data_IF_254521782568
#
_entry.id   IF_254521782568
#
_cell.length_a   1.000
_cell.length_b   1.000
_cell.length_c   1.000
_cell.angle_alpha   90.00
_cell.angle_beta   90.00
_cell.angle_gamma   90.00
#
_symmetry.space_group_name_H-M   'P 1'
#
loop_
_entity.id
_entity.type
_entity.pdbx_description
1 polymer ?
#
# COMPACT_ATOMS: atom_id res chain seq x y z
N UNK A 1 -48.10 -15.99 -19.78
CA UNK A 1 -46.94 -15.82 -19.14
C UNK A 1 -45.80 -16.43 -18.77
N UNK A 2 -44.69 -16.39 -19.02
CA UNK A 2 -43.74 -16.88 -19.45
C UNK A 2 -42.84 -17.30 -17.83
N UNK A 3 -42.57 -18.32 -17.18
CA UNK A 3 -42.23 -18.32 -15.73
C UNK A 3 -40.86 -18.04 -15.84
N UNK A 4 -40.49 -18.37 -17.02
CA UNK A 4 -38.81 -17.80 -17.51
C UNK A 4 -38.22 -16.51 -17.52
N UNK A 5 -38.95 -15.82 -17.93
CA UNK A 5 -39.09 -14.62 -17.56
C UNK A 5 -38.55 -13.87 -15.99
N UNK A 6 -39.68 -14.15 -15.27
CA UNK A 6 -39.68 -14.21 -13.67
C UNK A 6 -37.86 -14.33 -13.03
N UNK A 7 -37.39 -15.63 -13.24
CA UNK A 7 -36.48 -16.30 -13.03
C UNK A 7 -35.07 -15.46 -13.35
N UNK A 8 -35.12 -14.76 -15.27
CA UNK A 8 -34.00 -13.87 -15.33
C UNK A 8 -33.73 -12.67 -14.09
N UNK A 9 -35.19 -12.15 -14.02
CA UNK A 9 -34.38 -10.89 -13.18
C UNK A 9 -34.56 -10.58 -11.92
N UNK A 10 -34.53 -12.37 -11.22
CA UNK A 10 -34.41 -12.26 -10.14
C UNK A 10 -32.72 -12.61 -9.93
N UNK A 11 -32.43 -13.85 -11.31
CA UNK A 11 -30.97 -13.80 -11.33
C UNK A 11 -29.87 -12.88 -11.37
N UNK A 12 -30.60 -11.18 -12.03
CA UNK A 12 -29.64 -10.15 -12.40
C UNK A 12 -29.77 -9.57 -11.47
N UNK A 13 -30.50 -9.37 -10.04
CA UNK A 13 -30.47 -8.51 -8.80
C UNK A 13 -29.41 -9.19 -7.64
N UNK A 14 -29.57 -10.39 -8.11
CA UNK A 14 -28.65 -11.30 -7.18
C UNK A 14 -27.29 -11.02 -7.43
N UNK A 15 -26.84 -11.43 -8.85
CA UNK A 15 -25.31 -10.83 -9.03
C UNK A 15 -24.60 -9.46 -8.99
N UNK A 16 -25.39 -8.56 -8.93
CA UNK A 16 -25.36 -6.80 -9.34
C UNK A 16 -25.78 -6.58 -7.56
N UNK A 17 -25.65 -7.48 -6.35
CA UNK A 17 -25.68 -7.28 -4.75
C UNK A 17 -24.47 -7.89 -4.59
N UNK A 18 -24.00 -9.17 -4.78
CA UNK A 18 -22.72 -9.68 -4.85
C UNK A 18 -21.18 -8.86 -5.55
N UNK A 19 -21.74 -8.20 -6.59
CA UNK A 19 -19.93 -7.40 -6.97
C UNK A 19 -20.05 -6.05 -6.04
N UNK A 20 -21.48 -5.53 -5.51
CA UNK A 20 -20.87 -4.34 -4.38
C UNK A 20 -20.56 -4.87 -3.52
N UNK A 21 -20.36 -5.87 -3.28
CA UNK A 21 -19.95 -6.56 -1.44
C UNK A 21 -18.57 -7.14 -1.58
N UNK A 22 -17.79 -6.68 -2.79
CA UNK A 22 -16.55 -7.43 -2.50
C UNK A 22 -15.22 -5.97 -3.31
N UNK A 23 -16.05 -5.23 -3.78
CA UNK A 23 -15.07 -3.77 -4.37
C UNK A 23 -14.63 -3.47 -3.18
N UNK A 24 -15.02 -3.21 -2.04
CA UNK A 24 -14.85 -1.98 -0.53
C UNK A 24 -13.57 -2.45 -0.16
N UNK A 25 -13.42 -3.53 0.21
CA UNK A 25 -12.08 -4.39 0.67
C UNK A 25 -10.94 -4.24 -0.22
N UNK A 26 -10.94 -4.38 -1.19
CA UNK A 26 -9.73 -4.20 -2.30
C UNK A 26 -9.44 -2.74 -2.55
N UNK A 27 -10.41 -1.76 -2.41
CA UNK A 27 -9.62 -0.54 -2.45
C UNK A 27 -9.46 0.00 -1.49
N UNK A 28 -9.52 -0.76 -0.04
CA UNK A 28 -8.80 -0.28 1.30
C UNK A 28 -7.64 -0.55 1.46
N UNK A 29 -7.19 -1.85 0.60
CA UNK A 29 -5.96 -2.34 0.37
C UNK A 29 -4.86 -1.39 -0.89
N UNK A 30 -5.57 -1.46 -1.62
CA UNK A 30 -4.98 -0.25 -2.36
C UNK A 30 -4.53 0.90 -2.11
N UNK A 31 -5.50 1.27 -1.32
CA UNK A 31 -5.22 2.88 -1.10
C UNK A 31 -3.82 2.69 0.06
N UNK A 32 -4.03 1.71 1.09
CA UNK A 32 -2.93 1.49 1.88
C UNK A 32 -1.49 1.38 1.04
N UNK A 33 -2.02 0.32 0.03
CA UNK A 33 -0.39 -0.02 -0.18
C UNK A 33 -0.16 1.03 -1.31
N UNK A 34 -0.87 1.95 -1.67
CA UNK A 34 -0.47 3.33 -2.68
C UNK A 34 0.25 4.67 -1.31
N UNK A 35 -0.04 4.56 -0.35
CA UNK A 35 0.18 5.50 0.56
C UNK A 35 1.70 4.77 0.93
N UNK A 36 1.98 3.21 1.12
CA UNK A 36 3.11 2.88 1.62
C UNK A 36 4.30 3.16 1.05
N UNK A 37 3.87 2.63 -0.94
CA UNK A 37 4.64 3.00 -1.72
C UNK A 37 5.28 4.25 -2.38
N UNK A 38 4.59 5.01 -2.13
CA UNK A 38 4.91 6.36 -2.50
C UNK A 38 5.49 7.05 -0.87
N UNK A 39 5.89 6.78 -0.02
CA UNK A 39 6.65 6.65 1.20
C UNK A 39 7.98 6.05 0.75
N UNK A 40 7.88 4.92 -0.11
CA UNK A 40 8.96 4.32 -0.17
C UNK A 40 9.68 5.28 -1.62
N UNK A 41 8.80 5.39 -1.88
CA UNK A 41 9.27 6.14 -3.59
C UNK A 41 9.95 7.42 -3.26
N UNK A 42 9.87 8.58 -2.13
CA UNK A 42 9.95 9.59 -1.66
C UNK A 42 11.32 9.05 -1.08
N UNK A 43 11.83 8.09 -0.69
CA UNK A 43 12.84 7.19 0.14
C UNK A 43 13.88 7.13 -0.97
N UNK A 44 13.53 6.84 -2.04
CA UNK A 44 14.40 6.26 -2.90
C UNK A 44 14.99 7.29 -3.34
N UNK A 45 13.66 8.49 -4.02
CA UNK A 45 14.52 9.84 -4.35
C UNK A 45 15.51 10.33 -3.46
N UNK A 46 15.44 10.17 -2.45
CA UNK A 46 16.23 10.47 -1.37
C UNK A 46 17.54 9.93 -1.26
N UNK A 47 17.77 8.98 -1.44
CA UNK A 47 18.82 7.81 -1.75
C UNK A 47 19.16 7.23 -0.17
N UNK A 48 17.60 6.95 0.25
CA UNK A 48 17.35 6.06 1.23
C UNK A 48 16.55 4.98 1.30
N UNK A 49 16.56 4.36 0.35
CA UNK A 49 15.53 3.42 -0.04
C UNK A 49 16.07 2.06 0.52
N UNK A 50 14.96 1.25 1.82
CA UNK A 50 15.56 0.10 2.17
C UNK A 50 15.17 -1.36 1.34
N UNK A 51 15.50 -1.99 0.60
CA UNK A 51 15.71 -2.94 -0.17
C UNK A 51 14.22 -3.53 0.50
N UNK A 52 14.60 -3.94 1.41
CA UNK A 52 13.29 -5.27 2.55
C UNK A 52 11.71 -4.45 2.07
N UNK A 53 11.62 -3.00 2.17
CA UNK A 53 10.48 -2.37 1.82
C UNK A 53 9.67 -2.90 0.56
N UNK A 54 10.75 -2.72 -0.71
CA UNK A 54 10.53 -3.07 -1.57
C UNK A 54 9.82 -4.82 -1.62
N UNK A 55 10.63 -5.56 -1.11
CA UNK A 55 9.99 -6.69 -0.76
C UNK A 55 8.68 -7.12 0.23
N UNK A 56 8.25 -6.15 1.22
CA UNK A 56 7.01 -6.42 1.80
C UNK A 56 5.98 -5.65 0.94
N UNK A 57 6.37 -4.84 0.01
CA UNK A 57 4.93 -4.93 -0.71
C UNK A 57 5.17 -5.86 -1.55
N UNK A 58 5.79 -6.38 -2.45
CA UNK A 58 5.78 -7.40 -3.33
C UNK A 58 4.83 -8.64 -2.20
N UNK A 59 5.34 -8.98 -1.27
CA UNK A 59 4.68 -10.03 -0.55
C UNK A 59 3.11 -9.56 -0.22
N UNK A 60 2.72 -8.42 -0.10
CA UNK A 60 1.70 -8.35 0.57
C UNK A 60 0.30 -8.19 -0.81
N UNK A 61 0.88 -7.49 -1.88
CA UNK A 61 -0.12 -8.34 -3.28
C UNK A 61 0.02 -9.59 -3.53
N UNK A 62 0.98 -10.44 -3.12
CA UNK A 62 0.51 -11.87 -2.70
C UNK A 62 0.25 -12.64 -1.91
N UNK A 63 0.23 -11.92 -0.97
CA UNK A 63 -1.16 -12.48 -0.28
C UNK A 63 -2.77 -11.77 -0.61
N UNK A 64 -2.48 -10.71 -0.94
CA UNK A 64 -4.02 -10.37 -1.32
C UNK A 64 -4.71 -10.74 -2.56
N UNK A 65 -4.01 -11.28 -3.50
CA UNK A 65 -4.40 -12.10 -4.65
C UNK A 65 -4.62 -13.54 -3.82
N UNK A 66 -3.57 -14.12 -3.17
CA UNK A 66 -4.58 -15.45 -2.25
C UNK A 66 -5.60 -15.41 -1.46
N UNK A 67 -6.08 -13.88 -1.50
CA UNK A 67 -7.09 -13.77 -0.33
C UNK A 67 -6.99 -13.66 1.03
N UNK A 68 -5.71 -13.37 1.58
CA UNK A 68 -5.31 -13.63 2.45
C UNK A 68 -5.41 -12.12 2.95
N UNK A 69 -6.40 -11.10 3.08
CA UNK A 69 -6.25 -9.25 3.64
C UNK A 69 -5.84 -9.22 4.62
N UNK A 70 -5.97 -9.91 5.90
CA UNK A 70 -5.07 -9.83 6.84
C UNK A 70 -3.41 -9.82 7.29
N UNK A 71 -3.21 -10.58 6.47
CA UNK A 71 -1.47 -10.78 6.30
C UNK A 71 -1.13 -9.47 5.42
N UNK A 72 -1.56 -9.52 4.18
CA UNK A 72 -1.39 -8.32 3.35
C UNK A 72 -1.52 -6.79 4.04
N UNK A 73 -2.33 -6.72 4.80
CA UNK A 73 -2.70 -5.85 5.89
C UNK A 73 -1.58 -5.00 6.33
N UNK A 74 -1.66 -6.48 7.11
CA UNK A 74 0.35 -6.11 8.17
C UNK A 74 1.25 -5.94 7.49
N UNK A 75 1.61 -6.59 6.50
CA UNK A 75 3.20 -6.49 5.40
C UNK A 75 2.61 -4.98 4.79
N UNK A 76 1.60 -4.67 4.10
CA UNK A 76 1.44 -2.84 3.68
C UNK A 76 1.96 -2.01 4.95
N UNK A 77 1.38 -2.31 6.40
CA UNK A 77 1.88 -1.41 7.80
C UNK A 77 3.48 -1.41 8.19
N UNK A 78 4.03 -2.69 7.95
CA UNK A 78 4.92 -3.08 8.20
C UNK A 78 6.01 -2.54 7.34
N UNK A 79 6.18 -2.10 5.61
CA UNK A 79 6.66 -1.74 4.80
C UNK A 79 6.20 0.35 5.26
N UNK A 80 4.94 0.50 5.21
CA UNK A 80 4.72 1.77 5.59
C UNK A 80 5.94 2.24 6.91
N UNK A 81 5.86 1.43 7.81
CA UNK A 81 6.44 1.47 9.11
C UNK A 81 8.00 1.88 8.13
N UNK A 82 8.68 1.40 7.50
CA UNK A 82 10.36 1.16 6.87
C UNK A 82 10.78 2.48 6.23
N UNK A 83 9.31 2.59 5.48
CA UNK A 83 9.48 3.95 4.63
C UNK A 83 9.55 5.24 5.48
N UNK A 84 8.77 5.25 5.98
CA UNK A 84 8.61 6.57 6.85
C UNK A 84 10.03 6.63 7.95
N UNK A 85 10.44 5.50 8.45
CA UNK A 85 11.88 5.46 8.72
C UNK A 85 12.88 5.68 8.35
N UNK A 86 13.19 5.16 6.61
CA UNK A 86 14.10 5.79 5.92
C UNK A 86 13.86 7.20 5.80
N UNK A 87 12.97 7.97 5.77
CA UNK A 87 12.92 9.57 5.42
C UNK A 87 13.48 9.68 6.54
N UNK A 88 12.26 9.48 8.11
CA UNK A 88 13.59 10.21 9.16
C UNK A 88 14.78 10.22 9.02
N UNK A 89 15.25 9.16 8.64
CA UNK A 89 16.43 8.73 8.83
C UNK A 89 17.38 10.32 7.46
N UNK A 90 16.99 10.23 6.35
CA UNK A 90 17.28 11.12 5.52
C UNK A 90 17.61 12.08 6.21
N UNK A 91 16.20 12.83 6.46
CA UNK A 91 15.91 13.80 7.33
C UNK A 91 16.86 14.72 8.24
N UNK A 92 17.34 13.49 9.23
CA UNK A 92 18.47 13.40 10.11
C UNK A 92 20.01 14.17 9.28
N UNK A 93 19.94 12.74 8.30
CA UNK A 93 21.64 13.00 7.76
C UNK A 93 21.54 14.49 7.37
N UNK A 94 20.03 14.91 6.35
CA UNK A 94 20.74 16.09 5.90
C UNK A 94 21.15 17.07 6.94
N UNK A 95 20.52 17.34 7.98
CA UNK A 95 20.77 18.21 8.81
C UNK A 95 21.94 17.80 9.43
N UNK A 96 22.32 16.82 9.53
CA UNK A 96 23.65 16.59 10.70
C UNK A 96 25.16 17.06 9.51
N UNK A 97 24.60 17.12 7.83
CA UNK A 97 25.85 17.48 7.07
C UNK A 97 25.67 18.49 6.90
N UNK A 98 24.80 19.41 6.88
CA UNK A 98 24.49 20.97 6.67
C UNK A 98 25.27 22.02 8.29
N UNK A 99 25.39 20.83 9.45
CA UNK A 99 26.04 21.29 10.47
C UNK A 99 27.54 21.02 10.18
N UNK A 100 28.35 19.88 9.51
CA UNK A 100 29.74 20.11 9.30
C UNK A 100 29.64 21.08 8.54
N UNK A 101 29.28 21.25 7.42
CA UNK A 101 29.38 21.82 6.41
C UNK A 101 29.59 23.42 6.89
N UNK A 102 29.02 24.04 7.75
CA UNK A 102 28.84 25.58 8.65
C UNK A 102 30.21 25.16 9.48
N UNK A 103 30.60 24.12 10.05
CA UNK A 103 31.38 24.34 11.57
C UNK A 103 32.56 24.46 10.25
N UNK A 104 33.02 23.83 9.32
CA UNK A 104 34.53 24.11 8.51
C UNK A 104 34.90 24.84 7.54
N UNK A 105 33.64 26.02 7.50
CA UNK A 105 33.56 27.48 7.21
C UNK A 105 33.71 28.40 8.17
N UNK A 106 33.88 28.00 9.27
CA UNK A 106 33.74 29.01 10.38
C UNK A 106 35.96 28.64 11.03
#
# INVERSE_FOLDING_TARGET
>A
MDPVRANRLIFSAAVALILLGTSGCSTAFERRYDEADELRRQAAQRGHEWIGTAGLLEQARDAEARGDTETAMQLVEQARFQADAALRQADHEAEAWRGRVVRKKE
#
